data_IF_358332112111
#
_entry.id   IF_358332112111
#
_cell.length_a   1.000
_cell.length_b   1.000
_cell.length_c   1.000
_cell.angle_alpha   90.00
_cell.angle_beta   90.00
_cell.angle_gamma   90.00
#
_symmetry.space_group_name_H-M   'P 1'
#
loop_
_entity.id
_entity.type
_entity.pdbx_description
1 polymer ?
#
# COMPACT_ATOMS: atom_id res chain seq x y z
N UNK A 1 -2.66 -9.12 -5.15
CA UNK A 1 -1.95 -8.41 -5.28
C UNK A 1 -1.50 -6.56 -5.21
N UNK A 2 -2.60 -6.25 -6.33
CA UNK A 2 -2.71 -5.03 -6.63
C UNK A 2 -4.31 -4.95 -6.33
N UNK A 3 -4.82 -3.54 -5.99
CA UNK A 3 -6.43 -3.51 -6.32
C UNK A 3 -6.67 -2.32 -6.53
N UNK A 4 -6.52 -1.79 -8.25
CA UNK A 4 -7.24 -0.77 -8.65
C UNK A 4 -8.48 -0.09 -8.39
N UNK A 5 -8.37 1.17 -8.18
CA UNK A 5 -9.63 1.92 -7.29
C UNK A 5 -10.08 2.50 -8.85
N UNK A 6 -11.87 1.92 -9.21
CA UNK A 6 -12.62 2.87 -10.27
C UNK A 6 -12.65 3.98 -10.18
N UNK A 7 -12.77 4.44 -9.01
CA UNK A 7 -12.96 5.97 -8.61
C UNK A 7 -11.78 6.39 -7.88
N UNK A 8 -11.50 7.53 -8.32
CA UNK A 8 -10.54 8.16 -8.03
C UNK A 8 -10.65 9.00 -6.40
N UNK A 9 -9.53 8.39 -4.89
CA UNK A 9 -9.92 8.92 -3.93
C UNK A 9 -9.35 9.64 -3.69
N UNK A 10 -9.28 10.63 -2.80
CA UNK A 10 -8.53 11.93 -2.67
C UNK A 10 -7.76 12.07 -1.61
N UNK A 11 -7.39 13.34 -1.05
CA UNK A 11 -6.44 13.26 -0.31
C UNK A 11 -6.77 13.16 0.93
N UNK A 12 -8.02 13.59 1.10
CA UNK A 12 -9.16 13.17 2.89
C UNK A 12 -9.19 11.70 2.73
N UNK A 13 -8.59 10.89 2.29
CA UNK A 13 -8.42 8.91 2.24
C UNK A 13 -7.26 8.83 2.73
N UNK A 14 -6.51 9.13 2.72
CA UNK A 14 -5.08 8.84 3.17
C UNK A 14 -4.91 9.35 4.85
N UNK A 15 -5.67 10.13 5.49
CA UNK A 15 -5.55 10.40 6.93
C UNK A 15 -4.15 11.13 7.56
N UNK A 16 -4.13 10.76 8.50
CA UNK A 16 -2.21 11.32 8.74
C UNK A 16 -1.28 11.22 7.66
N UNK A 17 -1.43 9.70 6.61
CA UNK A 17 -0.42 9.93 5.79
C UNK A 17 -0.51 10.92 4.49
N UNK A 18 -1.11 12.05 4.76
CA UNK A 18 -1.10 12.52 3.72
C UNK A 18 -0.45 13.89 3.69
N UNK A 19 0.36 13.70 5.15
CA UNK A 19 1.58 15.04 5.46
C UNK A 19 2.68 14.24 4.99
N UNK A 20 2.94 12.70 4.84
CA UNK A 20 4.07 11.69 4.77
C UNK A 20 3.71 11.98 2.97
N UNK A 21 2.91 11.75 2.32
CA UNK A 21 2.46 11.60 0.95
C UNK A 21 2.78 13.40 -0.04
N UNK A 22 2.37 14.53 0.66
CA UNK A 22 2.60 15.69 0.17
C UNK A 22 2.10 15.86 -0.98
N UNK A 23 2.45 16.48 -2.14
CA UNK A 23 1.41 16.52 -2.51
C UNK A 23 0.78 15.37 -3.81
N UNK A 24 0.95 14.38 -3.38
CA UNK A 24 0.42 13.41 -4.29
C UNK A 24 -1.10 12.99 -3.39
N UNK A 25 -1.77 13.31 -4.30
CA UNK A 25 -3.22 13.92 -3.66
C UNK A 25 -4.39 12.56 -4.17
N UNK A 26 -4.16 11.64 -4.88
CA UNK A 26 -5.23 10.47 -5.58
C UNK A 26 -4.35 9.29 -5.19
N UNK A 27 -4.63 8.40 -4.46
CA UNK A 27 -5.04 7.35 -4.56
C UNK A 27 -5.63 6.51 -5.62
N UNK A 28 -4.79 5.86 -6.62
CA UNK A 28 -4.93 4.86 -7.96
C UNK A 28 -4.90 3.98 -7.69
N UNK A 29 -4.55 2.81 -6.42
CA UNK A 29 -4.20 1.93 -6.01
C UNK A 29 -3.46 1.39 -4.92
N UNK A 30 -3.67 0.11 -4.44
CA UNK A 30 -3.07 -0.40 -3.59
C UNK A 30 -2.70 -2.30 -3.52
N UNK A 31 -1.36 -2.32 -2.29
CA UNK A 31 -1.29 -3.66 -2.46
C UNK A 31 -2.21 -4.72 -1.42
N UNK A 32 -1.72 -5.77 -1.62
CA UNK A 32 -2.54 -7.02 -0.70
C UNK A 32 -1.92 -6.43 0.95
N UNK A 33 -0.85 -5.46 1.00
CA UNK A 33 -0.48 -5.47 2.14
C UNK A 33 -0.69 -3.70 2.24
N UNK A 34 -1.49 -3.33 1.95
CA UNK A 34 -1.90 -2.08 1.86
C UNK A 34 -0.88 -0.67 1.56
N UNK A 35 -0.12 -1.17 1.21
CA UNK A 35 0.98 0.14 0.23
C UNK A 35 0.13 0.81 -0.84
N UNK A 36 0.25 2.20 -0.86
CA UNK A 36 -0.65 2.93 -1.62
C UNK A 36 0.43 3.35 -2.80
N UNK A 37 -0.38 3.24 -4.21
CA UNK A 37 0.46 4.19 -5.49
C UNK A 37 -0.49 5.42 -5.25
N UNK A 38 0.13 6.61 -5.54
CA UNK A 38 -0.74 7.60 -5.24
C UNK A 38 0.30 8.58 -6.50
N UNK A 39 -1.17 9.57 -7.12
CA UNK A 39 -0.46 10.05 -8.50
C UNK A 39 -0.64 11.65 -7.58
N UNK A 40 0.01 12.80 -8.14
CA UNK A 40 -0.14 14.39 -7.60
C UNK A 40 -1.02 14.89 -8.73
N UNK A 41 -2.07 15.61 -8.22
CA UNK A 41 -3.11 15.80 -9.73
C UNK A 41 -2.61 17.01 -10.60
N UNK A 42 -1.67 17.93 -9.91
CA UNK A 42 -0.84 18.75 -10.13
C UNK A 42 -0.07 18.38 -11.60
N UNK A 43 0.72 17.71 -11.57
CA UNK A 43 2.31 17.25 -12.15
C UNK A 43 1.98 15.91 -12.85
N UNK A 44 0.78 15.03 -12.80
CA UNK A 44 0.69 13.90 -12.82
C UNK A 44 1.87 12.88 -12.06
N UNK A 45 2.57 13.52 -11.17
CA UNK A 45 3.60 12.51 -10.95
C UNK A 45 2.97 11.19 -10.24
N UNK A 46 4.16 10.04 -9.89
CA UNK A 46 3.33 8.65 -9.56
C UNK A 46 4.64 8.75 -8.57
N UNK A 47 3.56 8.22 -7.94
CA UNK A 47 4.22 7.95 -6.20
C UNK A 47 3.79 6.40 -5.51
N UNK A 48 5.03 5.99 -4.80
CA UNK A 48 4.53 4.90 -3.87
C UNK A 48 4.65 4.94 -2.15
N UNK A 49 3.19 4.98 -1.73
CA UNK A 49 3.41 4.70 0.00
C UNK A 49 3.90 3.61 0.45
N UNK A 50 4.47 3.31 1.18
CA UNK A 50 5.11 1.99 1.67
C UNK A 50 4.53 2.08 3.33
N UNK A 51 3.43 1.53 3.71
CA UNK A 51 3.24 2.23 4.76
C UNK A 51 3.87 1.61 6.35
N UNK A 52 4.02 -0.01 6.29
CA UNK A 52 5.20 -0.77 7.22
C UNK A 52 6.21 0.15 7.33
N UNK A 53 6.51 0.54 6.06
CA UNK A 53 8.11 1.51 6.17
C UNK A 53 8.12 2.36 6.59
N UNK A 54 7.27 3.11 6.73
CA UNK A 54 7.04 4.74 6.80
C UNK A 54 7.55 5.47 6.05
N UNK A 55 7.92 5.24 4.72
CA UNK A 55 8.56 5.42 3.67
C UNK A 55 7.27 6.16 2.01
N UNK A 56 7.62 7.23 1.44
CA UNK A 56 7.35 7.71 0.26
C UNK A 56 8.52 7.74 -0.85
N UNK A 57 7.87 7.28 -1.97
CA UNK A 57 8.75 7.48 -3.04
C UNK A 57 8.25 7.88 -4.15
N UNK A 58 8.92 8.42 -4.70
CA UNK A 58 8.71 9.06 -6.42
C UNK A 58 9.05 8.20 -7.33
N UNK A 59 8.04 7.92 -8.27
CA UNK A 59 8.06 6.78 -9.10
C UNK A 59 9.15 7.08 -10.55
N UNK A 60 9.46 8.72 -10.38
CA UNK A 60 9.98 9.10 -11.82
C UNK A 60 8.47 8.88 -13.50
N UNK A 61 7.69 8.95 -12.76
CA UNK A 61 6.44 8.90 -14.46
C UNK A 61 5.72 9.78 -13.89
N UNK A 62 5.08 10.15 -15.46
CA UNK A 62 4.04 10.90 -15.11
C UNK A 62 2.87 10.36 -15.93
N UNK A 63 3.07 9.41 -16.24
CA UNK A 63 2.03 8.66 -16.78
C UNK A 63 1.32 7.51 -16.11
N UNK A 64 0.46 6.81 -15.73
CA UNK A 64 0.00 5.80 -14.95
C UNK A 64 -0.25 4.35 -15.68
N UNK A 65 -0.35 4.66 -17.28
CA UNK A 65 -0.05 3.20 -17.48
C UNK A 65 1.17 3.09 -18.36
N UNK A 66 2.17 4.30 -18.38
CA UNK A 66 3.25 3.51 -18.58
C UNK A 66 3.84 2.84 -17.52
N UNK A 67 3.69 3.55 -16.47
CA UNK A 67 4.15 3.20 -15.09
C UNK A 67 3.57 1.51 -14.58
N UNK A 68 2.24 1.52 -14.99
CA UNK A 68 1.85 0.18 -14.63
C UNK A 68 2.62 -1.25 -15.70
N UNK A 69 2.62 -0.67 -16.83
CA UNK A 69 3.54 -1.41 -17.85
C UNK A 69 5.01 -1.81 -17.59
N UNK A 70 5.74 -0.65 -17.27
CA UNK A 70 6.96 -0.23 -16.79
C UNK A 70 7.16 -1.27 -15.34
N UNK A 71 6.68 -0.67 -14.45
CA UNK A 71 7.11 -0.88 -13.02
C UNK A 71 6.57 -2.08 -12.75
N UNK A 72 4.84 -1.49 -12.37
CA UNK A 72 3.66 -3.05 -11.71
C UNK A 72 3.63 -3.94 -12.26
N UNK A 73 3.76 -4.21 -13.98
CA UNK A 73 4.25 -5.63 -14.48
C UNK A 73 5.44 -6.32 -14.55
N UNK A 74 6.74 -5.53 -13.88
CA UNK A 74 7.83 -6.09 -13.10
C UNK A 74 7.69 -7.26 -12.43
N UNK A 75 8.21 -8.24 -13.01
CA UNK A 75 8.56 -9.56 -12.16
C UNK A 75 9.77 -9.44 -10.41
N UNK A 76 10.48 -8.05 -10.63
CA UNK A 76 11.29 -8.17 -9.83
C UNK A 76 10.53 -7.19 -8.99
N UNK A 77 9.96 -6.23 -9.61
CA UNK A 77 8.79 -5.43 -8.37
C UNK A 77 7.85 -5.90 -7.85
N UNK A 78 7.25 -6.72 -8.38
CA UNK A 78 6.33 -8.00 -7.46
C UNK A 78 7.21 -8.58 -6.80
N UNK A 79 7.96 -8.97 -6.93
CA UNK A 79 8.58 -10.34 -6.15
C UNK A 79 9.63 -8.80 -4.56
N UNK A 80 10.00 -8.25 -5.11
CA UNK A 80 10.77 -7.49 -3.80
C UNK A 80 10.10 -6.07 -3.46
N UNK A 81 9.83 -5.40 -4.33
CA UNK A 81 8.86 -4.28 -3.79
C UNK A 81 7.19 -5.07 -2.82
N UNK A 82 6.83 -5.41 -3.56
CA UNK A 82 5.23 -6.11 -3.27
C UNK A 82 5.25 -7.13 -2.25
N UNK A 83 6.19 -7.70 -2.41
CA UNK A 83 6.84 -9.40 -1.56
C UNK A 83 5.51 -10.22 -2.30
N UNK A 84 5.51 -10.69 -3.54
CA UNK A 84 4.44 -11.37 -4.37
C UNK A 84 4.83 -13.00 -3.80
N UNK A 85 5.65 -13.50 -3.37
CA UNK A 85 5.96 -15.06 -3.25
C UNK A 85 5.59 -14.59 -1.40
N UNK A 86 5.67 -13.90 -1.19
CA UNK A 86 5.16 -13.72 0.50
C UNK A 86 3.51 -13.40 0.86
N UNK A 87 2.59 -12.61 0.10
CA UNK A 87 1.65 -12.89 0.26
C UNK A 87 0.79 -14.02 -0.39
N UNK A 88 1.65 -14.39 -0.94
CA UNK A 88 0.33 -15.82 -1.86
C UNK A 88 0.68 -16.79 -0.72
N UNK A 89 1.84 -16.98 0.32
CA UNK A 89 2.21 -17.76 1.59
C UNK A 89 0.75 -17.33 2.43
N UNK A 90 0.67 -15.32 2.64
CA UNK A 90 -0.16 -15.00 3.62
C UNK A 90 -1.42 -15.51 3.56
N UNK A 91 -1.86 -15.72 1.83
CA UNK A 91 -2.88 -15.34 1.49
C UNK A 91 -3.19 -17.03 1.78
N UNK A 92 -3.34 -18.19 1.49
CA UNK A 92 -2.91 -19.47 1.94
C UNK A 92 -3.28 -19.76 3.58
N UNK A 93 -2.93 -18.92 4.19
CA UNK A 93 -3.41 -18.58 5.62
C UNK A 93 -4.72 -17.70 5.88
N UNK A 94 -4.91 -17.09 5.15
CA UNK A 94 -5.93 -16.18 5.50
C UNK A 94 -7.56 -15.87 5.09
N UNK A 95 -7.28 -16.76 3.54
CA UNK A 95 -7.99 -17.07 2.63
C UNK A 95 -8.18 -15.51 1.33
N UNK A 96 -8.90 -15.51 0.28
CA UNK A 96 -9.13 -14.38 -0.21
C UNK A 96 -9.68 -13.07 -0.02
N UNK A 97 -8.88 -11.62 -0.22
CA UNK A 97 -9.03 -10.58 0.11
C UNK A 97 -10.93 -10.09 -0.72
N UNK A 98 -11.69 -9.48 -0.27
CA UNK A 98 -12.99 -8.93 -0.52
C UNK A 98 -12.42 -7.40 -0.62
N UNK A 99 -13.39 -6.74 -1.21
CA UNK A 99 -13.46 -5.53 -1.82
C UNK A 99 -12.80 -4.31 -0.19
N UNK A 100 -11.55 -3.45 -0.53
CA UNK A 100 -10.92 -2.87 0.35
C UNK A 100 -10.35 -3.68 1.64
N UNK A 101 -9.97 -5.06 1.35
CA UNK A 101 -9.58 -5.85 2.25
C UNK A 101 -8.29 -6.05 1.76
N UNK A 102 -7.23 -5.89 2.92
CA UNK A 102 -5.73 -6.24 3.27
C UNK A 102 -5.08 -7.22 3.97
N UNK A 103 -4.37 -7.66 4.24
CA UNK A 103 -3.84 -8.51 5.30
C UNK A 103 -2.48 -7.31 6.05
N UNK A 104 -2.90 -7.74 6.89
CA UNK A 104 -1.99 -6.72 8.13
C UNK A 104 -1.61 -7.39 9.28
N UNK A 105 -0.50 -7.55 9.62
CA UNK A 105 0.47 -8.39 10.84
C UNK A 105 -0.48 -8.09 11.84
N UNK A 106 -0.62 -9.25 12.44
CA UNK A 106 -1.52 -8.85 14.04
C UNK A 106 -0.38 -9.93 15.23
N UNK A 107 0.17 -8.81 16.23
CA UNK A 107 0.72 -7.83 16.28
C UNK A 107 1.24 -7.31 14.98
N UNK A 108 1.41 -5.87 15.23
CA UNK A 108 2.53 -4.95 14.54
C UNK A 108 4.16 -5.68 14.82
N UNK A 109 4.91 -5.35 13.28
CA UNK A 109 6.06 -5.95 13.78
C UNK A 109 6.67 -4.69 15.03
N UNK A 110 6.34 -3.64 14.90
CA UNK A 110 7.19 -2.37 15.67
C UNK A 110 6.20 -2.78 16.90
N UNK A 111 5.94 -3.42 17.32
CA UNK A 111 5.09 -3.64 18.08
C UNK A 111 5.57 -5.04 19.30
N UNK A 112 6.50 -5.84 18.25
CA UNK A 112 7.18 -7.03 18.73
C UNK A 112 6.08 -8.07 18.28
N UNK A 113 5.21 -8.00 16.89
CA UNK A 113 4.83 -8.77 16.31
C UNK A 113 6.12 -9.72 15.44
N UNK A 114 5.60 -10.75 14.95
CA UNK A 114 7.17 -11.22 13.84
C UNK A 114 7.02 -10.97 12.21
N UNK A 115 5.44 -10.46 12.25
CA UNK A 115 5.50 -10.56 10.83
C UNK A 115 5.44 -11.60 9.83
N UNK A 116 5.10 -12.67 10.06
CA UNK A 116 5.47 -14.09 9.46
C UNK A 116 3.64 -14.01 8.89
N UNK A 117 3.75 -15.01 7.89
CA UNK A 117 2.76 -15.07 6.98
C UNK A 117 1.73 -15.71 7.66
N UNK A 118 1.52 -16.61 8.91
CA UNK A 118 0.80 -17.20 9.68
C UNK A 118 0.25 -15.95 10.75
N UNK A 119 0.66 -15.12 10.76
CA UNK A 119 0.30 -14.24 11.78
C UNK A 119 -0.37 -12.77 11.30
N UNK A 120 -0.97 -12.87 9.92
CA UNK A 120 -1.58 -11.97 9.42
C UNK A 120 -3.02 -12.01 9.54
N UNK A 121 -3.79 -11.27 9.51
CA UNK A 121 -5.51 -11.19 9.34
C UNK A 121 -5.95 -10.03 8.46
N UNK A 122 -7.25 -10.64 7.85
CA UNK A 122 -7.92 -10.02 7.06
C UNK A 122 -8.22 -8.70 7.61
N UNK A 123 -7.96 -7.15 7.21
CA UNK A 123 -8.84 -6.00 7.72
C UNK A 123 -9.12 -4.69 6.44
N UNK A 124 -9.71 -3.88 7.20
CA UNK A 124 -10.20 -2.76 5.85
C UNK A 124 -9.06 -1.74 5.64
N UNK A 125 -8.85 -1.55 4.73
CA UNK A 125 -7.54 -0.89 4.27
C UNK A 125 -7.87 0.33 4.98
N UNK A 126 -8.58 1.20 4.93
CA UNK A 126 -8.97 2.65 4.89
C UNK A 126 -9.17 2.56 6.70
N UNK A 127 -9.50 1.07 7.28
CA UNK A 127 -9.40 1.30 8.80
C UNK A 127 -7.56 1.17 9.45
N UNK A 128 -7.04 0.98 8.68
CA UNK A 128 -5.87 0.41 8.52
C UNK A 128 -4.67 1.22 8.22
N UNK A 129 -5.16 2.40 7.35
CA UNK A 129 -4.45 3.64 7.14
C UNK A 129 -4.67 4.52 8.23
N UNK A 130 -5.78 4.39 8.86
CA UNK A 130 -6.37 5.25 9.74
C UNK A 130 -5.44 5.16 11.06
N UNK A 131 -5.41 3.85 11.86
CA UNK A 131 -4.62 2.85 12.50
C UNK A 131 -3.03 3.57 12.57
N UNK A 132 -2.56 2.95 11.20
CA UNK A 132 -1.09 2.98 10.66
C UNK A 132 -0.61 4.71 11.16
N UNK A 133 -1.30 5.38 10.63
CA UNK A 133 -0.69 6.75 10.88
C UNK A 133 -0.23 6.99 12.17
N UNK A 134 -1.67 6.91 13.02
CA UNK A 134 -1.22 7.08 14.02
C UNK A 134 -0.13 6.36 14.84
N UNK A 135 0.28 4.81 14.54
CA UNK A 135 1.20 4.11 15.25
C UNK A 135 2.22 4.56 14.48
N UNK A 136 2.60 4.73 13.49
CA UNK A 136 3.85 4.97 12.61
C UNK A 136 4.38 5.52 12.53
N UNK A 137 3.51 6.95 11.78
CA UNK A 137 3.92 8.31 11.72
C UNK A 137 5.21 9.61 13.17
N UNK A 138 4.62 8.45 14.11
CA UNK A 138 5.25 8.50 15.51
C UNK A 138 6.59 8.46 15.74
N UNK A 139 6.99 7.48 14.96
CA UNK A 139 8.09 6.70 15.20
C UNK A 139 9.08 7.03 14.48
#
# INVERSE_FOLDING_TARGET
MYHYLDEIRGKEWLDGWASIAGDFDQVKAYTDLGDLFLVNSKTNEVGILLVMANKFHQMGFTDWEEFKQTVMNNPNFQERVVQKSFIARVKEHCGQLGEYEVYIPTPYPCLGGSGEPETHKKGNLWVYLAISSQTFAQI
#
